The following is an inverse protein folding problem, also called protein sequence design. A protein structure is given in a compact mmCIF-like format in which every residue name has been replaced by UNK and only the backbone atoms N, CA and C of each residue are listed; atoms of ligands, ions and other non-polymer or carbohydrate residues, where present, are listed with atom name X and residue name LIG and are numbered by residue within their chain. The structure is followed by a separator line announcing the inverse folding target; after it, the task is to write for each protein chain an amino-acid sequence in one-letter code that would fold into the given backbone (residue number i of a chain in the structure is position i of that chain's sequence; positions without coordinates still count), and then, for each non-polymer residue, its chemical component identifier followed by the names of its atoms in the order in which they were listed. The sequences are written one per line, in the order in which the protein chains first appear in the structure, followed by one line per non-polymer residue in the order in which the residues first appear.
data_IF_222809958299
#
_entry.id   IF_222809958299
#
_cell.length_a   1.000
_cell.length_b   1.000
_cell.length_c   1.000
_cell.angle_alpha   90.00
_cell.angle_beta   90.00
_cell.angle_gamma   90.00
#
_symmetry.space_group_name_H-M   'P 1'
#
loop_
_entity.id
_entity.type
_entity.pdbx_description
1 polymer ?
#
# COMPACT_ATOMS: atom_id res chain seq x y z
N UNK A 1 -1.33 30.80 31.98
CA UNK A 1 -2.45 30.54 30.62
C UNK A 1 -2.09 29.12 30.23
N UNK A 2 -3.31 28.21 30.09
CA UNK A 2 -2.52 27.01 29.96
C UNK A 2 -3.14 26.47 28.35
N UNK A 3 -2.64 26.14 27.30
CA UNK A 3 -3.25 25.49 26.11
C UNK A 3 -2.15 24.20 26.40
N UNK A 4 -2.90 23.19 26.80
CA UNK A 4 -2.52 21.96 26.68
C UNK A 4 -2.54 21.26 25.39
N UNK A 5 -1.51 20.99 24.86
CA UNK A 5 -1.05 20.45 23.30
C UNK A 5 -2.39 18.89 23.30
N UNK A 6 -3.24 18.66 22.96
CA UNK A 6 -4.16 17.70 22.81
C UNK A 6 -2.88 16.43 21.82
N UNK A 7 -2.75 15.26 22.28
CA UNK A 7 -2.09 14.52 21.08
C UNK A 7 -3.77 13.95 20.36
N UNK A 8 -3.68 14.16 19.22
CA UNK A 8 -4.78 13.84 18.38
C UNK A 8 -3.93 12.33 17.99
N UNK A 9 -4.25 11.06 18.90
CA UNK A 9 -4.18 9.66 18.64
C UNK A 9 -5.05 9.77 16.88
N UNK A 10 -4.00 9.64 16.06
CA UNK A 10 -4.67 9.08 14.90
C UNK A 10 -4.81 7.53 14.91
N UNK A 11 -5.94 6.85 15.00
CA UNK A 11 -6.37 5.30 14.89
C UNK A 11 -5.84 4.70 13.58
N UNK A 12 -4.46 4.14 13.01
CA UNK A 12 -4.68 3.20 11.94
C UNK A 12 -5.50 1.41 11.84
N UNK A 13 -6.19 1.93 11.15
CA UNK A 13 -7.31 0.70 10.63
C UNK A 13 -6.39 -0.62 10.28
N UNK A 14 -4.93 -0.70 9.76
CA UNK A 14 -4.36 -1.29 9.80
C UNK A 14 -3.79 -2.35 11.10
N UNK A 15 -4.10 -3.81 10.91
CA UNK A 15 -3.13 -4.78 11.75
C UNK A 15 -1.86 -4.64 11.60
N UNK A 16 -0.86 -4.07 12.74
CA UNK A 16 0.31 -3.75 12.62
C UNK A 16 0.85 -4.97 12.38
N UNK A 17 1.50 -5.33 11.00
CA UNK A 17 2.50 -6.24 10.04
C UNK A 17 3.69 -6.72 10.45
N UNK A 18 4.36 -5.14 11.33
CA UNK A 18 5.65 -5.51 11.22
C UNK A 18 6.37 -4.88 10.18
N UNK A 19 5.98 -4.74 9.08
CA UNK A 19 6.75 -4.45 7.83
C UNK A 19 6.48 -3.36 7.15
N UNK A 20 5.51 -2.57 7.38
CA UNK A 20 5.34 -0.72 7.03
C UNK A 20 5.97 -0.16 6.98
N UNK A 21 6.88 0.03 8.39
CA UNK A 21 7.88 1.00 8.38
C UNK A 21 8.86 1.04 7.50
N UNK A 22 9.49 -0.58 6.87
CA UNK A 22 10.60 -0.78 6.38
C UNK A 22 9.72 -0.85 4.82
N UNK A 23 8.75 -1.27 4.68
CA UNK A 23 7.93 -0.45 3.27
C UNK A 23 7.71 1.36 2.98
N UNK A 24 7.16 1.79 3.93
CA UNK A 24 6.97 3.08 4.06
C UNK A 24 8.23 3.96 3.80
N UNK A 25 9.62 3.34 4.39
CA UNK A 25 11.00 3.67 4.26
C UNK A 25 10.99 3.85 2.54
N UNK A 26 11.27 2.30 2.35
CA UNK A 26 11.47 2.01 1.09
C UNK A 26 10.94 3.22 -0.12
N UNK A 27 9.26 3.01 0.08
CA UNK A 27 8.43 4.00 -0.83
C UNK A 27 9.36 5.37 -0.81
N UNK A 28 9.34 5.93 -0.02
CA UNK A 28 10.26 7.31 0.23
C UNK A 28 11.37 7.83 -0.15
N UNK A 29 12.25 6.74 -0.55
CA UNK A 29 13.38 6.40 -0.87
C UNK A 29 13.40 6.53 -2.92
N UNK A 30 12.40 6.18 -2.99
CA UNK A 30 11.72 5.82 -4.21
C UNK A 30 11.22 7.13 -4.67
N UNK A 31 10.57 7.64 -3.92
CA UNK A 31 9.75 9.05 -4.45
C UNK A 31 10.46 10.09 -4.87
N UNK A 32 12.10 10.07 -4.44
CA UNK A 32 12.67 11.35 -5.17
C UNK A 32 12.39 12.44 -4.72
N UNK A 33 12.35 13.76 -5.17
CA UNK A 33 11.78 15.46 -4.83
C UNK A 33 10.38 15.11 -5.72
N UNK A 34 9.64 14.39 -5.04
CA UNK A 34 8.42 14.84 -5.70
C UNK A 34 7.38 14.88 -4.46
N UNK A 35 6.39 15.95 -5.09
CA UNK A 35 5.18 16.44 -3.84
C UNK A 35 4.81 15.56 -3.37
N UNK A 36 4.19 15.43 -2.55
CA UNK A 36 3.33 13.89 -1.73
C UNK A 36 1.86 13.84 -2.47
N UNK A 37 1.38 15.16 -3.09
CA UNK A 37 0.33 15.62 -3.74
C UNK A 37 0.09 15.07 -5.22
N UNK A 38 1.14 14.92 -5.48
CA UNK A 38 1.39 14.24 -6.52
C UNK A 38 2.03 12.31 -6.81
N UNK A 39 2.61 12.55 -5.67
CA UNK A 39 2.85 11.13 -5.71
C UNK A 39 2.01 9.97 -4.88
N UNK A 40 0.63 10.75 -4.09
CA UNK A 40 -0.23 9.52 -3.96
C UNK A 40 -1.11 9.12 -5.23
N UNK A 41 -0.97 9.91 -6.10
CA UNK A 41 -1.71 9.07 -7.35
C UNK A 41 -1.14 8.32 -7.87
N UNK A 42 0.45 8.55 -8.15
CA UNK A 42 1.49 7.33 -8.47
C UNK A 42 1.28 6.00 -7.76
N UNK A 43 1.70 5.87 -6.50
CA UNK A 43 1.66 5.11 -5.84
C UNK A 43 0.34 4.20 -5.46
N UNK A 44 -0.86 4.77 -5.34
CA UNK A 44 -2.17 4.31 -5.65
C UNK A 44 -2.24 3.76 -6.59
N UNK A 45 -1.80 4.44 -7.67
CA UNK A 45 -2.00 3.72 -9.34
C UNK A 45 -1.73 2.51 -9.49
N UNK A 46 0.25 1.69 -8.46
CA UNK A 46 0.54 1.28 -8.88
C UNK A 46 0.12 -0.10 -7.72
N UNK A 47 -0.09 0.22 -6.84
CA UNK A 47 -0.98 -0.95 -5.69
C UNK A 47 -2.02 -1.09 -6.42
N UNK A 48 -2.68 -0.52 -7.19
CA UNK A 48 -4.12 -1.12 -7.73
C UNK A 48 -3.53 -1.90 -8.95
N UNK A 49 -2.39 -1.60 -10.09
CA UNK A 49 -2.05 -2.21 -10.97
C UNK A 49 -1.58 -4.05 -10.41
N UNK A 50 -0.77 -3.97 -9.27
CA UNK A 50 -0.56 -4.90 -8.98
C UNK A 50 -1.47 -5.78 -8.28
N UNK A 51 -2.59 -5.49 -7.90
CA UNK A 51 -3.88 -6.15 -6.81
C UNK A 51 -4.62 -7.18 -8.38
N UNK A 52 -4.39 -5.87 -9.67
CA UNK A 52 -5.42 -6.82 -10.66
C UNK A 52 -4.84 -8.00 -11.29
N UNK A 53 -2.86 -7.48 -11.62
CA UNK A 53 -2.68 -8.30 -12.02
C UNK A 53 -2.17 -9.71 -10.82
N UNK A 54 -2.46 -9.56 -9.25
CA UNK A 54 -2.45 -11.07 -8.62
C UNK A 54 -3.40 -11.40 -8.94
N UNK A 55 -4.96 -10.93 -9.23
CA UNK A 55 -5.89 -11.60 -9.00
C UNK A 55 -6.13 -12.20 -9.79
N UNK A 56 -5.99 -11.29 -11.32
CA UNK A 56 -5.89 -12.14 -12.91
C UNK A 56 -4.73 -13.39 -12.72
N UNK A 57 -4.29 -13.86 -12.20
CA UNK A 57 -2.88 -14.56 -12.22
C UNK A 57 -3.39 -15.85 -11.56
N UNK A 58 -4.41 -15.65 -10.56
CA UNK A 58 -4.74 -16.84 -9.71
C UNK A 58 -6.15 -17.09 -10.44
N UNK A 59 -7.08 -16.59 -11.15
CA UNK A 59 -8.02 -17.09 -12.30
C UNK A 59 -7.29 -17.40 -13.07
N UNK A 60 -6.14 -17.32 -13.80
CA UNK A 60 -5.52 -18.07 -15.07
C UNK A 60 -4.94 -19.39 -14.14
N UNK A 61 -4.81 -19.39 -12.81
CA UNK A 61 -4.03 -20.64 -12.26
C UNK A 61 -4.75 -21.57 -11.74
N UNK A 62 -6.33 -20.97 -11.75
CA UNK A 62 -7.22 -21.81 -11.29
C UNK A 62 -7.72 -22.61 -12.36
N UNK A 63 -7.95 -22.26 -13.61
CA UNK A 63 -8.50 -22.54 -14.82
C UNK A 63 -7.54 -23.43 -15.61
N UNK A 64 -6.20 -22.82 -15.28
CA UNK A 64 -4.92 -23.82 -15.54
C UNK A 64 -5.33 -24.90 -14.88
N UNK A 65 -5.16 -25.51 -13.62
CA UNK A 65 -5.66 -26.37 -12.48
C UNK A 65 -6.90 -27.26 -13.27
N UNK A 66 -7.98 -26.67 -13.74
CA UNK A 66 -9.28 -27.39 -14.09
C UNK A 66 -8.89 -28.26 -15.45
N UNK A 67 -8.35 -27.21 -16.14
CA UNK A 67 -7.79 -28.05 -17.52
C UNK A 67 -7.23 -29.09 -17.55
N UNK A 68 -6.28 -29.54 -16.66
CA UNK A 68 -5.28 -30.21 -16.58
C UNK A 68 -6.17 -31.34 -15.64
N UNK A 69 -7.02 -31.39 -15.02
CA UNK A 69 -7.87 -32.44 -14.38
C UNK A 69 -8.84 -33.16 -15.03
#
# INVERSE_FOLDING_TARGET
MARGKSKTEIKSNGAPLGFEATLWAAADKLRNNMDAAEYKHVVLGLILHKHISDAFEKMQEQLFKECIK
#
